data_IF_998096127300
#
_entry.id   IF_998096127300
#
_cell.length_a   1.000
_cell.length_b   1.000
_cell.length_c   1.000
_cell.angle_alpha   90.00
_cell.angle_beta   90.00
_cell.angle_gamma   90.00
#
_symmetry.space_group_name_H-M   'P 1'
#
loop_
_entity.id
_entity.type
_entity.pdbx_description
1 polymer ?
#
# COMPACT_ATOMS: atom_id res chain seq x y z
N UNK A 1 17.94 -26.70 13.10
CA UNK A 1 18.38 -25.79 11.72
C UNK A 1 17.12 -25.63 10.75
N UNK A 2 16.33 -24.59 11.11
CA UNK A 2 15.64 -23.42 10.40
C UNK A 2 15.73 -23.12 9.22
N UNK A 3 15.66 -23.61 7.98
CA UNK A 3 16.15 -22.88 6.86
C UNK A 3 15.07 -21.86 6.46
N UNK A 4 15.49 -20.42 7.27
CA UNK A 4 14.70 -19.30 6.84
C UNK A 4 15.16 -18.89 5.79
N UNK A 5 14.30 -18.86 4.43
CA UNK A 5 15.63 -18.30 2.91
C UNK A 5 14.63 -16.61 2.55
N UNK A 6 15.48 -15.61 2.06
CA UNK A 6 15.27 -14.24 2.21
C UNK A 6 14.90 -14.50 0.64
N UNK A 7 13.56 -14.16 0.20
CA UNK A 7 12.80 -14.04 -1.10
C UNK A 7 12.23 -12.50 -1.05
N UNK A 8 13.30 -12.01 -2.42
CA UNK A 8 12.51 -10.37 -2.27
C UNK A 8 12.32 -9.78 -1.19
N UNK A 9 13.01 -9.95 -0.24
CA UNK A 9 13.22 -9.10 1.33
C UNK A 9 12.09 -9.43 1.91
N UNK A 10 11.74 -11.02 1.87
CA UNK A 10 10.98 -12.01 2.95
C UNK A 10 11.82 -12.63 3.56
N UNK A 11 11.22 -13.03 4.96
CA UNK A 11 12.21 -14.28 5.41
C UNK A 11 11.07 -15.58 5.23
N UNK A 12 11.33 -16.15 4.26
CA UNK A 12 10.66 -17.39 4.38
C UNK A 12 10.80 -18.40 5.36
N UNK A 13 9.91 -19.15 5.95
CA UNK A 13 10.17 -20.29 7.18
C UNK A 13 9.44 -21.42 6.33
N UNK A 14 10.19 -22.58 6.22
CA UNK A 14 10.00 -23.96 5.63
C UNK A 14 8.60 -24.72 6.01
N UNK A 15 8.40 -24.42 7.48
CA UNK A 15 6.81 -24.73 8.13
C UNK A 15 5.75 -23.97 7.49
N UNK A 16 5.76 -22.58 6.39
CA UNK A 16 5.09 -22.14 6.30
C UNK A 16 4.18 -21.23 7.20
N UNK A 17 4.95 -20.76 8.37
CA UNK A 17 4.77 -20.39 9.45
C UNK A 17 5.03 -18.75 9.03
N UNK A 18 3.30 -18.27 8.75
CA UNK A 18 3.35 -16.81 8.28
C UNK A 18 2.99 -15.84 9.17
N UNK A 19 3.40 -16.26 10.55
CA UNK A 19 3.08 -15.27 11.85
C UNK A 19 4.06 -14.20 11.78
N UNK A 20 5.39 -14.55 12.08
CA UNK A 20 6.62 -13.62 11.76
C UNK A 20 7.17 -13.20 10.72
N UNK A 21 6.50 -13.40 9.67
CA UNK A 21 5.85 -12.37 8.44
C UNK A 21 5.17 -11.62 8.41
N UNK A 22 3.82 -11.82 8.60
CA UNK A 22 2.99 -10.82 9.16
C UNK A 22 2.99 -9.60 10.01
N UNK A 23 4.22 -9.56 11.12
CA UNK A 23 4.87 -9.17 11.82
C UNK A 23 6.01 -8.13 11.30
N UNK A 24 6.61 -8.50 10.50
CA UNK A 24 7.60 -7.59 9.62
C UNK A 24 6.86 -7.15 8.47
N UNK A 25 5.50 -7.14 8.47
CA UNK A 25 5.05 -6.39 7.30
C UNK A 25 3.79 -5.34 7.81
N UNK A 26 3.42 -6.09 9.11
CA UNK A 26 2.59 -4.93 10.01
C UNK A 26 3.56 -4.21 10.44
N UNK A 27 5.07 -3.86 10.57
CA UNK A 27 6.01 -3.01 11.07
C UNK A 27 5.91 -2.06 9.19
N UNK A 28 6.22 -2.46 8.39
CA UNK A 28 6.20 -2.03 7.69
C UNK A 28 4.94 -1.03 7.14
N UNK A 29 4.02 -1.81 7.20
CA UNK A 29 3.02 -0.82 6.97
C UNK A 29 2.64 0.34 7.90
N UNK A 30 2.81 -0.16 9.22
CA UNK A 30 2.73 0.53 10.40
C UNK A 30 4.01 2.16 10.05
N UNK A 31 5.01 1.88 9.42
CA UNK A 31 6.12 2.81 8.89
C UNK A 31 5.89 3.18 7.70
N UNK A 32 5.07 2.96 7.28
CA UNK A 32 4.33 3.34 6.51
C UNK A 32 3.20 4.67 6.37
N UNK A 33 2.46 4.04 7.39
CA UNK A 33 1.30 4.93 8.35
C UNK A 33 1.97 5.94 8.70
N UNK A 34 2.92 5.89 9.79
CA UNK A 34 3.71 6.68 10.15
C UNK A 34 4.36 8.09 8.79
N UNK A 35 4.87 6.99 8.21
CA UNK A 35 5.34 8.62 7.19
C UNK A 35 4.36 9.28 6.55
N UNK A 36 2.92 8.68 6.55
CA UNK A 36 2.00 9.48 5.70
C UNK A 36 1.36 10.74 6.57
N UNK A 37 1.08 9.97 8.00
CA UNK A 37 0.72 11.35 9.20
C UNK A 37 2.08 11.97 9.21
N UNK A 38 3.26 12.05 9.12
CA UNK A 38 4.31 12.99 8.99
C UNK A 38 4.26 13.93 7.69
N UNK A 39 3.95 13.54 6.96
CA UNK A 39 3.80 14.47 5.94
C UNK A 39 2.44 15.28 5.71
N UNK A 40 1.34 14.47 6.74
CA UNK A 40 0.10 15.00 6.37
C UNK A 40 0.25 16.27 7.50
N UNK A 41 1.64 16.07 8.18
CA UNK A 41 1.61 17.35 9.31
C UNK A 41 2.29 18.88 8.66
N UNK A 42 2.93 18.56 7.48
CA UNK A 42 3.69 19.58 6.83
C UNK A 42 2.75 19.81 5.21
N UNK A 43 1.73 19.15 4.78
CA UNK A 43 1.51 18.95 3.41
C UNK A 43 -0.40 19.16 3.85
N UNK A 44 -1.11 19.50 2.18
CA UNK A 44 -2.39 19.44 2.38
C UNK A 44 -3.29 17.79 2.33
N UNK A 45 -4.20 17.87 2.33
CA UNK A 45 -4.98 17.04 2.42
C UNK A 45 -5.08 15.56 1.45
N UNK A 46 -5.02 16.81 0.06
CA UNK A 46 -5.00 15.73 -1.40
C UNK A 46 -3.64 15.18 -1.61
N UNK A 47 -2.67 16.36 -1.41
CA UNK A 47 -1.19 15.37 -1.33
C UNK A 47 -0.84 14.33 -0.25
N UNK A 48 -1.21 14.44 0.98
CA UNK A 48 -1.39 13.06 1.99
C UNK A 48 -2.20 12.20 1.48
N UNK A 49 -3.37 12.30 0.60
CA UNK A 49 -3.50 11.25 -0.03
C UNK A 49 -3.09 10.34 -1.01
N UNK A 50 -2.05 11.40 -1.96
CA UNK A 50 -1.55 10.48 -2.77
C UNK A 50 -0.72 9.91 -2.69
N UNK A 51 0.04 10.63 -1.53
CA UNK A 51 1.47 9.79 -0.74
C UNK A 51 0.76 8.39 -0.41
N UNK A 52 -0.16 8.57 0.32
CA UNK A 52 -1.07 7.39 0.92
C UNK A 52 -1.10 6.43 -0.01
N UNK A 53 -1.85 6.57 -1.14
CA UNK A 53 -2.02 5.74 -2.61
C UNK A 53 -0.91 5.02 -3.35
N UNK A 54 0.25 6.26 -3.33
CA UNK A 54 1.78 5.84 -3.92
C UNK A 54 2.49 5.02 -3.05
N UNK A 55 2.53 5.27 -1.43
CA UNK A 55 3.70 3.70 -0.77
C UNK A 55 2.10 3.24 0.21
N UNK A 56 1.64 3.80 1.10
CA UNK A 56 0.69 2.29 1.59
C UNK A 56 0.24 1.01 1.31
N UNK A 57 -0.98 1.97 -0.04
CA UNK A 57 -1.59 0.90 -0.85
C UNK A 57 -1.04 0.20 -1.97
N UNK A 58 0.30 0.39 -2.01
CA UNK A 58 1.43 -0.63 -3.13
C UNK A 58 1.82 -1.45 -2.43
N UNK A 59 2.42 -1.00 -1.00
CA UNK A 59 3.05 -1.98 -0.14
C UNK A 59 1.78 -3.18 0.11
N UNK A 60 0.28 -2.50 0.29
CA UNK A 60 -0.67 -3.20 0.61
C UNK A 60 -1.07 -4.33 -0.25
N UNK A 61 -1.28 -3.86 -1.82
CA UNK A 61 -1.49 -4.48 -2.88
C UNK A 61 -0.47 -5.83 -2.97
N UNK A 62 0.54 -5.07 -3.18
CA UNK A 62 1.79 -6.13 -3.43
C UNK A 62 1.93 -7.24 -2.43
N UNK A 63 1.78 -6.28 -0.77
CA UNK A 63 1.24 -7.80 0.07
C UNK A 63 0.12 -8.73 -0.01
N UNK A 64 -0.76 -8.17 -0.53
CA UNK A 64 -2.29 -9.23 -0.59
C UNK A 64 -1.62 -10.01 -1.60
N UNK A 65 -1.21 -9.74 -2.69
CA UNK A 65 -1.12 -10.76 -3.65
C UNK A 65 -0.27 -11.67 -3.63
N UNK A 66 0.67 -11.77 -2.80
CA UNK A 66 1.62 -12.40 -2.06
C UNK A 66 1.18 -13.50 -1.02
N UNK A 67 0.59 -12.79 -0.20
CA UNK A 67 0.10 -13.94 0.65
C UNK A 67 -1.32 -14.32 0.99
N UNK A 68 -2.02 -13.80 -0.40
CA UNK A 68 -3.28 -14.00 -0.57
C UNK A 68 -4.39 -14.42 1.11
N UNK A 69 -5.74 -14.93 0.69
CA UNK A 69 -6.30 -15.47 2.89
C UNK A 69 -5.54 -15.45 3.77
N UNK A 70 -4.41 -16.04 4.00
CA UNK A 70 -3.52 -16.09 4.98
C UNK A 70 -3.39 -15.28 5.96
N UNK A 71 -3.08 -14.15 5.59
CA UNK A 71 -2.81 -12.76 5.92
C UNK A 71 -3.64 -12.54 7.50
N UNK A 72 -3.63 -12.23 8.58
CA UNK A 72 -4.02 -11.48 9.66
C UNK A 72 -5.21 -9.91 8.94
N UNK A 73 -5.80 -10.20 8.27
CA UNK A 73 -6.44 -9.28 7.43
C UNK A 73 -7.13 -8.36 8.50
N UNK A 74 -7.51 -8.34 9.72
CA UNK A 74 -7.83 -7.30 10.78
C UNK A 74 -7.08 -6.99 10.99
N UNK A 75 -5.46 -7.03 11.48
CA UNK A 75 -4.55 -5.87 11.70
C UNK A 75 -4.05 -5.22 10.66
N UNK A 76 -4.10 -5.72 9.51
CA UNK A 76 -4.01 -5.08 8.39
C UNK A 76 -5.09 -3.82 8.55
N UNK A 77 -6.26 -4.38 8.37
CA UNK A 77 -7.44 -3.19 8.48
C UNK A 77 -7.29 -2.17 9.42
N UNK A 78 -6.92 -2.69 10.61
CA UNK A 78 -6.75 -1.92 11.81
C UNK A 78 -5.56 -0.35 11.25
N UNK A 79 -4.81 -0.92 11.29
CA UNK A 79 -3.76 -0.11 10.67
C UNK A 79 -4.02 0.89 9.44
N UNK A 80 -4.93 0.36 8.54
CA UNK A 80 -5.33 0.99 6.95
C UNK A 80 -6.20 2.15 7.77
N UNK A 81 -7.51 1.67 8.77
CA UNK A 81 -8.19 2.97 9.63
C UNK A 81 -7.11 3.93 10.53
N UNK A 82 -5.99 3.65 10.83
CA UNK A 82 -5.18 4.05 11.45
C UNK A 82 -4.79 5.07 10.73
N UNK A 83 -4.04 4.57 9.90
CA UNK A 83 -3.44 5.68 8.52
C UNK A 83 -4.88 6.42 7.74
N UNK A 84 -5.96 6.26 7.44
CA UNK A 84 -6.56 7.18 6.86
C UNK A 84 -7.17 8.07 7.94
N UNK A 85 -7.15 7.83 9.31
CA UNK A 85 -7.79 8.50 10.14
C UNK A 85 -6.35 9.89 10.10
N UNK A 86 -5.27 9.54 9.85
CA UNK A 86 -4.03 10.59 10.43
C UNK A 86 -4.38 11.61 9.21
N UNK A 87 -5.12 11.20 8.03
CA UNK A 87 -4.87 11.88 6.87
C UNK A 87 -5.83 12.33 7.16
N UNK A 88 -6.96 12.46 7.70
CA UNK A 88 -8.14 13.32 7.79
C UNK A 88 -8.08 13.87 9.26
N UNK A 89 -7.41 13.96 10.17
CA UNK A 89 -7.16 14.27 11.50
C UNK A 89 -8.07 14.18 12.14
N UNK A 90 -9.01 12.53 12.29
CA UNK A 90 -10.10 12.84 12.34
C UNK A 90 -10.24 12.55 13.75
N UNK A 91 -10.89 12.76 15.00
CA UNK A 91 -11.06 12.48 16.14
C UNK A 91 -11.67 10.93 16.04
N UNK A 92 -11.18 10.18 17.43
CA UNK A 92 -11.35 8.86 17.48
C UNK A 92 -12.65 8.21 17.34
N UNK A 93 -13.58 9.41 17.71
CA UNK A 93 -15.44 8.87 17.42
C UNK A 93 -15.92 9.19 16.19
N UNK A 94 -15.16 9.65 15.37
CA UNK A 94 -15.93 9.52 13.96
C UNK A 94 -16.02 9.06 13.08
N UNK A 95 -17.43 8.94 12.62
CA UNK A 95 -16.98 7.88 11.73
C UNK A 95 -16.62 7.65 10.11
N UNK A 96 -15.77 6.77 10.15
CA UNK A 96 -14.79 6.41 8.78
C UNK A 96 -15.39 6.28 7.53
N UNK A 97 -16.96 6.08 7.64
CA UNK A 97 -17.61 5.17 6.85
C UNK A 97 -17.71 6.36 5.86
N UNK A 98 -17.93 7.75 5.84
CA UNK A 98 -18.30 8.96 5.01
C UNK A 98 -17.22 8.79 4.05
N UNK A 99 -15.85 8.74 4.82
CA UNK A 99 -14.13 9.07 4.50
C UNK A 99 -13.81 8.18 3.36
N UNK A 100 -14.06 6.91 3.57
CA UNK A 100 -14.08 5.12 3.05
C UNK A 100 -14.79 5.97 1.64
N UNK A 101 -16.27 6.26 1.48
CA UNK A 101 -17.01 6.44 0.32
C UNK A 101 -15.99 7.60 -0.36
N UNK A 102 -15.81 9.12 0.28
CA UNK A 102 -14.62 9.82 -0.79
C UNK A 102 -13.54 9.16 -1.12
N UNK A 103 -12.85 8.83 -0.48
CA UNK A 103 -11.65 7.95 -0.65
C UNK A 103 -12.13 6.73 -1.79
N UNK A 104 -12.92 6.44 -1.93
CA UNK A 104 -13.52 5.20 -2.36
C UNK A 104 -14.33 5.55 -3.57
N UNK A 105 -14.46 6.52 -3.88
CA UNK A 105 -14.96 7.20 -5.24
C UNK A 105 -13.26 7.41 -5.95
N UNK A 106 -12.22 7.12 -5.45
CA UNK A 106 -10.49 6.23 -6.22
C UNK A 106 -10.57 5.31 -5.67
N UNK A 107 -10.73 4.82 -4.89
CA UNK A 107 -10.92 3.03 -4.80
C UNK A 107 -11.18 2.62 -6.39
N UNK A 108 -10.39 2.95 -7.41
CA UNK A 108 -10.07 2.17 -8.49
C UNK A 108 -8.19 1.52 -8.44
N UNK A 109 -8.25 1.12 -7.44
CA UNK A 109 -7.18 0.36 -7.63
C UNK A 109 -6.49 0.13 -8.97
N UNK A 110 -7.42 0.80 -10.19
CA UNK A 110 -6.92 1.02 -11.80
C UNK A 110 -6.34 2.57 -12.02
N UNK A 111 -6.65 3.13 -10.96
CA UNK A 111 -6.12 4.61 -11.71
C UNK A 111 -4.76 5.06 -11.56
N UNK A 112 -4.03 4.51 -10.48
CA UNK A 112 -2.61 5.07 -10.36
C UNK A 112 -2.02 3.55 -11.04
N UNK A 113 -2.22 2.57 -11.21
CA UNK A 113 -2.06 1.39 -12.08
C UNK A 113 -2.36 2.01 -13.69
N UNK A 114 -3.30 2.47 -13.76
CA UNK A 114 -3.34 2.45 -15.72
C UNK A 114 -2.44 4.17 -15.86
N UNK A 115 -2.16 5.14 -14.70
CA UNK A 115 -1.27 6.00 -14.89
C UNK A 115 -0.30 5.99 -15.16
N UNK A 116 0.58 4.57 -14.18
CA UNK A 116 2.00 3.80 -14.85
C UNK A 116 2.09 2.53 -15.95
N UNK A 117 0.87 2.06 -16.18
CA UNK A 117 0.76 1.60 -17.46
C UNK A 117 0.59 2.13 -18.58
N UNK A 118 -0.02 3.38 -18.60
CA UNK A 118 -0.14 4.32 -19.68
C UNK A 118 1.50 4.69 -19.73
N UNK A 119 2.20 5.31 -18.55
CA UNK A 119 3.71 5.67 -18.62
C UNK A 119 4.47 4.37 -19.18
N UNK A 120 4.18 3.77 -19.23
CA UNK A 120 4.97 2.27 -19.17
C UNK A 120 4.59 2.07 -20.80
N UNK A 121 3.21 2.10 -21.69
CA UNK A 121 3.00 1.38 -22.81
C UNK A 121 3.43 2.86 -23.30
N UNK A 122 3.60 3.88 -22.87
CA UNK A 122 3.81 5.27 -23.71
C UNK A 122 5.27 5.48 -24.24
N UNK A 123 6.38 4.39 -23.06
CA UNK A 123 7.54 4.51 -23.45
C UNK A 123 7.92 3.50 -24.24
N UNK A 124 7.11 2.63 -23.73
CA UNK A 124 7.61 1.19 -24.65
C UNK A 124 6.96 1.51 -26.36
N UNK A 125 6.45 1.93 -26.56
CA UNK A 125 5.72 2.47 -28.05
C UNK A 125 6.56 3.57 -28.62
N UNK A 126 7.30 4.79 -27.75
CA UNK A 126 8.02 5.49 -27.86
C UNK A 126 9.92 4.90 -28.34
N UNK A 127 9.92 3.58 -27.75
CA UNK A 127 11.16 2.85 -27.97
C UNK A 127 10.91 1.97 -29.37
N UNK A 128 9.65 1.80 -29.52
CA UNK A 128 9.40 0.92 -30.86
C UNK A 128 9.83 1.97 -32.02
N UNK A 129 8.78 2.91 -31.86
CA UNK A 129 9.15 4.09 -33.06
C UNK A 129 10.49 4.48 -33.31
N UNK A 130 11.43 4.62 -32.04
CA UNK A 130 12.84 5.14 -32.91
C UNK A 130 13.65 4.29 -32.89
N UNK A 131 13.64 2.90 -33.04
CA UNK A 131 13.91 1.24 -33.32
C UNK A 131 13.62 1.26 -34.59
N UNK A 132 12.57 1.85 -35.50
CA UNK A 132 11.85 1.53 -36.88
C UNK A 132 12.39 2.64 -37.76
N UNK A 133 13.45 3.67 -37.81
CA UNK A 133 14.13 4.46 -38.73
C UNK A 133 15.65 3.89 -38.97
#
# INVERSE_FOLDING_TARGET
>A
MEDSTVFLGMTLDCKLQWGTHIDTLAGKLSSAAYAVRKIRQITDVETARLVYFAYFHSVMSYGILLWGKAADIETIFILQKRAVRSIYKLKSRESLREKFKEIGGASTMCACAWRLHAFTAALVLAAHLIKGQ
#
